data_IF_461231511579
#
_entry.id   IF_461231511579
#
_cell.length_a   1.000
_cell.length_b   1.000
_cell.length_c   1.000
_cell.angle_alpha   90.00
_cell.angle_beta   90.00
_cell.angle_gamma   90.00
#
_symmetry.space_group_name_H-M   'P 1'
#
loop_
_entity.id
_entity.type
_entity.pdbx_description
1 polymer ?
#
# COMPACT_ATOMS: atom_id res chain seq x y z
N UNK A 1 5.76 -24.21 -12.05
CA UNK A 1 4.71 -23.42 -11.44
C UNK A 1 6.06 -21.85 -11.03
N UNK A 2 5.60 -20.76 -11.29
CA UNK A 2 6.63 -20.27 -10.64
C UNK A 2 6.29 -19.61 -9.27
N UNK A 3 6.44 -19.55 -8.72
CA UNK A 3 6.34 -19.28 -6.86
C UNK A 3 7.97 -18.43 -6.64
N UNK A 4 7.55 -17.48 -5.09
CA UNK A 4 8.55 -16.61 -4.48
C UNK A 4 9.02 -17.26 -3.10
N UNK A 5 10.00 -17.19 -2.69
CA UNK A 5 10.00 -17.32 -1.46
C UNK A 5 9.76 -16.23 -0.32
N UNK A 6 9.04 -15.75 0.39
CA UNK A 6 8.87 -14.53 1.15
C UNK A 6 9.22 -14.50 2.26
N UNK A 7 9.43 -13.44 2.70
CA UNK A 7 10.05 -13.20 3.96
C UNK A 7 9.70 -11.86 4.32
N UNK A 8 9.22 -11.71 5.96
CA UNK A 8 8.76 -10.35 6.50
C UNK A 8 9.97 -9.78 7.41
N UNK A 9 10.74 -9.06 7.53
CA UNK A 9 11.48 -8.53 8.93
C UNK A 9 11.25 -7.15 9.02
N UNK A 10 10.50 -6.66 10.46
CA UNK A 10 10.60 -5.69 11.26
C UNK A 10 12.05 -5.26 11.41
N UNK A 11 12.02 -3.54 11.05
CA UNK A 11 12.80 -2.96 11.00
C UNK A 11 14.34 -3.47 10.96
N UNK A 12 14.62 -3.83 9.49
CA UNK A 12 15.76 -4.40 8.77
C UNK A 12 16.90 -4.26 9.16
N UNK A 13 17.99 -4.38 10.10
CA UNK A 13 19.40 -3.91 10.50
C UNK A 13 18.99 -3.44 11.39
N UNK A 14 18.17 -2.57 11.95
CA UNK A 14 18.25 -2.04 13.46
C UNK A 14 18.85 -2.88 14.70
N UNK A 15 19.60 -2.30 15.35
CA UNK A 15 20.76 -2.46 16.26
C UNK A 15 20.65 -1.71 17.41
N UNK A 16 20.40 -2.47 19.18
CA UNK A 16 20.85 -1.42 20.31
C UNK A 16 22.22 -0.35 19.68
N UNK A 17 22.19 0.48 20.41
CA UNK A 17 21.20 1.38 21.02
C UNK A 17 20.22 2.37 20.41
N UNK A 18 20.26 2.20 19.21
CA UNK A 18 19.46 2.56 18.98
C UNK A 18 17.63 2.37 18.42
N UNK A 19 16.82 3.18 18.94
CA UNK A 19 15.37 2.65 18.80
C UNK A 19 14.73 3.83 18.47
N UNK A 20 13.55 3.49 17.95
CA UNK A 20 12.24 4.60 16.80
C UNK A 20 11.37 4.83 17.91
N UNK A 21 11.30 6.26 17.47
CA UNK A 21 10.14 6.75 18.06
C UNK A 21 8.70 5.89 18.11
N UNK A 22 8.15 5.99 19.75
CA UNK A 22 6.77 4.99 19.99
C UNK A 22 5.94 5.28 18.60
N UNK A 23 5.59 4.11 18.00
CA UNK A 23 4.26 3.81 17.05
C UNK A 23 5.04 4.05 15.60
N UNK A 24 6.27 3.99 15.62
CA UNK A 24 6.95 4.23 14.29
C UNK A 24 7.67 2.52 14.28
N UNK A 25 7.85 1.92 12.49
CA UNK A 25 7.86 1.03 11.98
C UNK A 25 8.26 0.99 10.67
N UNK A 26 9.35 0.32 10.13
CA UNK A 26 9.53 0.06 9.17
C UNK A 26 9.54 -1.74 8.88
N UNK A 27 9.09 -2.19 8.08
CA UNK A 27 8.17 -3.44 7.77
C UNK A 27 8.78 -3.90 6.08
N UNK A 28 9.67 -5.16 6.20
CA UNK A 28 10.27 -5.01 4.94
C UNK A 28 10.00 -6.42 4.71
N UNK A 29 8.64 -6.93 3.58
CA UNK A 29 8.56 -7.75 2.77
C UNK A 29 9.47 -8.29 1.51
N UNK A 30 10.18 -9.47 1.37
CA UNK A 30 11.15 -9.72 0.08
C UNK A 30 10.10 -10.90 -0.26
N UNK A 31 9.93 -10.60 -1.60
CA UNK A 31 9.44 -11.50 -2.60
C UNK A 31 11.14 -12.36 -3.38
N UNK A 32 11.53 -13.22 -2.99
CA UNK A 32 12.96 -14.22 -3.42
C UNK A 32 12.43 -14.81 -4.74
N UNK A 33 12.26 -14.36 -5.60
CA UNK A 33 12.32 -15.64 -7.06
C UNK A 33 13.76 -16.03 -7.81
N UNK A 34 13.83 -16.72 -8.64
CA UNK A 34 14.30 -17.72 -9.94
C UNK A 34 15.80 -16.52 -10.03
N UNK A 35 15.71 -15.28 -10.31
CA UNK A 35 16.44 -14.46 -10.97
C UNK A 35 16.68 -13.12 -10.40
N UNK A 36 15.68 -12.77 -9.36
CA UNK A 36 15.14 -11.40 -9.08
C UNK A 36 14.14 -11.35 -8.12
N UNK A 37 14.50 -10.61 -7.27
CA UNK A 37 13.81 -10.02 -5.76
C UNK A 37 12.75 -8.24 -5.65
N UNK A 38 11.78 -8.89 -5.28
CA UNK A 38 10.90 -7.80 -5.12
C UNK A 38 10.69 -7.50 -3.82
N UNK A 39 11.26 -6.43 -3.00
CA UNK A 39 11.63 -5.57 -1.99
C UNK A 39 9.57 -4.65 -1.75
N UNK A 40 9.36 -4.78 -0.69
CA UNK A 40 8.35 -3.83 -0.61
C UNK A 40 8.26 -3.84 1.05
N UNK A 41 8.66 -2.14 1.07
CA UNK A 41 8.92 -1.29 2.28
C UNK A 41 7.55 -0.77 3.00
N UNK A 42 6.61 -1.14 4.46
CA UNK A 42 5.81 -0.25 4.63
C UNK A 42 6.10 0.56 6.00
N UNK A 43 6.08 1.70 5.41
CA UNK A 43 6.59 2.65 6.77
C UNK A 43 5.20 3.69 7.42
N UNK A 44 5.27 4.09 8.38
CA UNK A 44 4.26 4.61 9.54
C UNK A 44 4.62 5.90 9.86
N UNK A 45 5.99 5.85 9.76
CA UNK A 45 7.04 7.44 10.19
C UNK A 45 5.99 8.58 9.31
N UNK A 46 4.96 9.68 9.60
CA UNK A 46 4.23 10.45 8.88
C UNK A 46 2.81 9.75 8.76
N UNK A 47 2.84 9.89 7.38
CA UNK A 47 1.78 9.16 5.99
C UNK A 47 2.21 8.15 5.78
N UNK A 48 1.39 7.01 5.98
CA UNK A 48 1.76 5.36 5.62
C UNK A 48 2.19 5.66 4.05
N UNK A 49 3.38 4.80 3.75
CA UNK A 49 4.07 5.05 2.70
C UNK A 49 4.38 3.55 2.38
N UNK A 50 4.24 2.97 1.35
CA UNK A 50 4.32 1.62 0.84
C UNK A 50 5.50 2.15 -0.21
N UNK A 51 6.78 1.77 -0.08
CA UNK A 51 7.70 1.45 -1.21
C UNK A 51 7.89 0.11 -1.82
N UNK A 52 8.26 -0.12 -3.42
CA UNK A 52 8.10 -1.10 -4.23
C UNK A 52 9.17 -1.18 -4.76
N UNK A 53 10.29 -2.00 -4.28
CA UNK A 53 11.74 -2.02 -5.81
C UNK A 53 11.91 -3.58 -5.89
N UNK A 54 12.05 -3.40 -7.78
CA UNK A 54 11.81 -4.51 -8.51
C UNK A 54 13.51 -5.07 -8.71
N UNK A 55 14.43 -5.37 -8.44
CA UNK A 55 15.84 -6.13 -8.48
C UNK A 55 16.22 -7.78 -9.35
N UNK A 56 17.03 -6.88 -10.80
CA UNK A 56 17.32 -8.19 -11.37
C UNK A 56 18.59 -9.47 -10.33
N UNK A 57 18.61 -9.25 -9.08
CA UNK A 57 19.08 -9.94 -8.52
C UNK A 57 18.59 -10.79 -7.13
N UNK A 58 18.75 -12.12 -6.97
CA UNK A 58 18.59 -12.93 -5.98
C UNK A 58 19.44 -12.28 -4.87
N UNK A 59 19.92 -11.76 -4.76
CA UNK A 59 21.38 -11.45 -3.50
C UNK A 59 20.97 -10.08 -2.75
N UNK A 60 20.25 -9.12 -3.67
CA UNK A 60 19.89 -7.89 -3.40
C UNK A 60 19.41 -7.86 -1.88
N UNK A 61 19.85 -6.64 -1.43
CA UNK A 61 19.12 -6.12 0.25
C UNK A 61 18.92 -4.93 0.58
N UNK A 62 18.15 -4.78 1.19
CA UNK A 62 17.62 -3.31 1.80
C UNK A 62 18.79 -2.88 2.86
N UNK A 63 19.46 -1.68 2.57
CA UNK A 63 19.94 -1.15 3.81
C UNK A 63 19.63 -0.12 4.38
N UNK A 64 19.99 -0.15 5.59
CA UNK A 64 18.62 1.76 6.29
C UNK A 64 19.78 2.02 6.93
N UNK A 65 20.76 3.15 7.36
CA UNK A 65 20.48 4.30 8.10
C UNK A 65 19.59 5.00 8.96
N UNK A 66 19.88 3.64 10.36
CA UNK A 66 19.44 3.82 11.34
C UNK A 66 18.88 5.56 11.74
N UNK A 67 20.39 6.11 11.93
CA UNK A 67 20.55 7.25 12.18
C UNK A 67 20.62 8.17 11.77
N UNK A 68 20.30 8.11 10.42
CA UNK A 68 20.11 9.12 9.19
C UNK A 68 18.57 9.38 8.96
N UNK A 69 17.61 7.49 9.39
CA UNK A 69 16.54 7.62 9.28
C UNK A 69 15.52 8.22 10.40
N UNK A 70 15.80 7.91 11.65
CA UNK A 70 15.64 8.85 12.53
C UNK A 70 15.67 9.97 12.91
N UNK A 71 16.84 10.31 12.09
CA UNK A 71 16.72 12.09 12.50
C UNK A 71 15.95 13.12 11.11
N UNK A 72 15.70 12.35 10.56
CA UNK A 72 14.58 12.84 9.44
C UNK A 72 15.67 13.92 8.15
N UNK A 73 17.07 12.81 8.22
CA UNK A 73 18.15 13.16 6.83
C UNK A 73 17.75 12.11 5.87
N UNK A 74 16.49 11.98 5.05
CA UNK A 74 15.89 10.84 4.86
C UNK A 74 16.83 10.68 3.50
N UNK A 75 17.51 11.05 2.75
CA UNK A 75 18.39 11.39 1.91
C UNK A 75 19.18 9.96 1.65
N UNK A 76 19.18 9.48 1.02
CA UNK A 76 20.21 7.98 0.49
C UNK A 76 19.93 7.34 2.21
N UNK A 77 19.15 7.46 3.29
CA UNK A 77 18.93 6.73 4.76
C UNK A 77 18.47 5.19 4.09
N UNK A 78 17.60 5.15 2.91
CA UNK A 78 17.71 3.35 2.90
C UNK A 78 17.86 3.83 1.49
N UNK A 79 18.48 2.40 0.91
CA UNK A 79 19.13 2.12 -0.51
C UNK A 79 18.47 0.41 -0.41
N UNK A 80 18.28 0.04 -1.79
CA UNK A 80 18.57 -1.33 -1.78
C UNK A 80 19.70 -1.77 -2.86
N UNK A 81 20.53 -2.22 -2.53
CA UNK A 81 22.29 -3.19 -3.25
C UNK A 81 22.09 -4.43 -3.34
N UNK A 82 22.54 -4.42 -4.78
CA UNK A 82 23.77 -3.27 -5.14
C UNK A 82 22.39 -2.36 -6.06
N UNK A 83 22.99 -1.28 -6.56
CA UNK A 83 21.81 0.12 -6.79
C UNK A 83 22.13 -0.43 -8.53
N UNK A 84 23.07 -1.20 -8.92
CA UNK A 84 22.73 -1.57 -10.50
C UNK A 84 21.77 -2.51 -11.03
N UNK A 85 21.43 -3.14 -9.74
CA UNK A 85 20.51 -4.40 -9.77
C UNK A 85 19.09 -4.13 -9.96
N UNK A 86 18.67 -2.85 -9.69
CA UNK A 86 17.17 -1.97 -9.55
C UNK A 86 16.98 -2.05 -11.19
N UNK A 87 15.76 -2.22 -11.20
CA UNK A 87 14.88 -2.10 -12.52
C UNK A 87 14.01 -1.01 -12.60
N UNK A 88 13.13 -1.04 -11.34
CA UNK A 88 12.52 -0.27 -10.67
C UNK A 88 11.93 0.16 -9.59
N UNK A 89 11.51 0.99 -9.28
CA UNK A 89 11.52 1.41 -7.85
C UNK A 89 10.01 2.57 -8.15
N UNK A 90 8.52 2.35 -7.09
CA UNK A 90 7.62 3.03 -6.81
C UNK A 90 7.59 3.17 -4.89
N UNK A 91 6.65 4.36 -4.73
CA UNK A 91 6.56 4.81 -3.60
C UNK A 91 4.82 5.06 -3.97
N UNK A 92 4.13 4.63 -3.29
CA UNK A 92 2.93 4.89 -2.82
C UNK A 92 2.68 6.12 -1.10
N UNK A 93 2.00 6.80 -1.27
CA UNK A 93 1.91 7.60 -0.24
C UNK A 93 0.51 8.26 0.40
N UNK A 94 -0.13 7.64 0.90
CA UNK A 94 -1.39 7.84 1.85
C UNK A 94 -1.46 9.21 2.29
N UNK A 95 -2.04 10.02 1.88
CA UNK A 95 -1.79 11.34 2.24
C UNK A 95 -3.22 11.44 3.10
N UNK A 96 -4.29 11.01 2.44
CA UNK A 96 -5.81 12.09 3.05
C UNK A 96 -6.80 10.95 3.20
N UNK A 97 -7.81 10.79 4.11
CA UNK A 97 -8.99 10.62 3.91
C UNK A 97 -10.10 11.58 3.66
N UNK A 98 -10.42 11.30 2.07
CA UNK A 98 -11.60 12.73 1.97
C UNK A 98 -13.45 12.36 2.79
N UNK A 99 -14.03 13.12 3.29
CA UNK A 99 -15.41 12.72 3.04
C UNK A 99 -16.27 13.88 2.72
N UNK A 100 -17.51 13.67 2.31
CA UNK A 100 -18.27 14.34 1.57
C UNK A 100 -19.61 13.83 1.63
N UNK A 101 -20.63 14.81 1.94
CA UNK A 101 -22.24 14.90 1.87
C UNK A 101 -22.35 13.92 0.42
N UNK A 102 -23.05 12.95 0.51
CA UNK A 102 -23.28 12.54 -1.06
C UNK A 102 -25.10 12.51 -0.91
N UNK A 103 -25.88 13.63 -0.79
CA UNK A 103 -26.66 13.57 -0.77
C UNK A 103 -27.95 12.84 -1.77
N UNK A 104 -27.26 13.38 -3.00
CA UNK A 104 -27.68 12.59 -4.59
C UNK A 104 -27.54 11.01 -4.59
N UNK A 105 -26.79 10.33 -3.82
CA UNK A 105 -26.45 8.91 -3.61
C UNK A 105 -25.46 8.91 -5.11
N UNK A 106 -24.83 9.67 -5.50
CA UNK A 106 -24.02 9.80 -7.36
C UNK A 106 -22.51 8.75 -6.79
N UNK A 107 -22.21 8.76 -5.76
CA UNK A 107 -21.31 7.94 -5.65
C UNK A 107 -19.45 8.54 -6.66
N UNK A 108 -19.63 10.37 -6.93
CA UNK A 108 -18.24 10.56 -7.91
C UNK A 108 -18.21 11.60 -6.83
N UNK A 109 -16.55 11.84 -6.62
CA UNK A 109 -16.31 12.71 -5.88
C UNK A 109 -16.11 13.73 -6.53
N UNK A 110 -15.90 13.76 -8.48
CA UNK A 110 -15.45 14.62 -8.97
C UNK A 110 -16.37 15.74 -9.32
N UNK A 111 -17.87 14.93 -9.36
CA UNK A 111 -19.70 15.85 -9.54
C UNK A 111 -19.85 16.29 -8.27
N UNK A 112 -19.01 16.34 -7.23
CA UNK A 112 -19.63 16.99 -5.92
C UNK A 112 -18.74 18.38 -5.84
N UNK A 113 -19.63 19.57 -5.42
CA UNK A 113 -19.64 20.72 -5.14
C UNK A 113 -18.57 20.65 -3.91
N UNK A 114 -16.94 21.41 -3.66
CA UNK A 114 -16.16 22.04 -3.08
C UNK A 114 -17.18 21.95 -1.81
N UNK A 115 -18.03 22.66 -1.38
CA UNK A 115 -19.01 22.89 0.10
C UNK A 115 -19.15 21.55 0.57
N UNK A 116 -19.84 20.50 -0.32
CA UNK A 116 -19.77 19.06 0.09
C UNK A 116 -18.86 18.36 0.73
N UNK A 117 -18.01 18.88 0.78
CA UNK A 117 -16.90 17.78 1.64
C UNK A 117 -16.31 18.91 3.01
N UNK A 118 -16.08 17.60 3.49
CA UNK A 118 -15.95 18.40 4.91
C UNK A 118 -14.45 18.00 4.98
N UNK A 119 -13.44 19.11 6.14
CA UNK A 119 -12.23 18.53 5.86
C UNK A 119 -11.24 17.72 6.02
N UNK A 120 -10.39 17.20 5.51
CA UNK A 120 -9.73 16.13 5.04
C UNK A 120 -9.15 15.31 6.18
N UNK A 121 -9.47 14.52 6.60
CA UNK A 121 -8.48 13.63 7.88
C UNK A 121 -6.91 13.51 7.28
N UNK A 122 -6.01 14.19 7.71
CA UNK A 122 -4.93 14.28 7.47
C UNK A 122 -4.04 13.35 7.75
N UNK A 123 -3.86 12.10 6.88
CA UNK A 123 -2.77 10.18 7.47
C UNK A 123 -1.79 10.56 8.14
N UNK A 124 -0.81 11.79 7.63
CA UNK A 124 0.03 12.16 8.66
C UNK A 124 -0.04 12.24 9.91
N UNK A 125 -1.06 13.21 10.39
CA UNK A 125 -1.30 13.05 11.97
C UNK A 125 -1.74 12.06 12.88
N UNK A 126 -2.07 11.32 12.10
CA UNK A 126 -2.58 9.88 12.60
C UNK A 126 -1.66 9.46 13.58
N UNK A 127 -2.28 8.79 15.07
CA UNK A 127 -1.41 8.03 15.44
C UNK A 127 -1.53 6.43 15.17
N UNK A 128 -0.46 5.81 14.61
CA UNK A 128 -0.49 4.60 14.01
C UNK A 128 -0.11 3.56 14.80
N UNK A 129 -0.49 2.69 14.89
CA UNK A 129 -0.33 1.02 15.55
C UNK A 129 0.99 0.43 15.29
N UNK A 130 1.42 0.02 15.88
CA UNK A 130 2.79 -0.89 15.58
C UNK A 130 2.39 -1.63 14.61
N UNK A 131 3.00 -2.29 13.37
CA UNK A 131 2.79 -2.80 12.40
C UNK A 131 2.62 -4.69 13.15
N UNK A 132 1.09 -5.04 12.70
CA UNK A 132 0.89 -6.68 13.03
C UNK A 132 1.40 -7.63 12.12
N UNK A 133 1.89 -8.18 12.05
CA UNK A 133 2.68 -9.20 11.30
C UNK A 133 2.20 -10.75 11.43
N UNK A 134 1.26 -10.76 10.31
CA UNK A 134 0.49 -12.33 10.24
C UNK A 134 0.91 -13.34 9.37
N UNK A 135 1.84 -14.63 10.15
CA UNK A 135 2.22 -15.03 8.73
C UNK A 135 1.41 -16.89 8.72
N UNK A 136 1.17 -16.86 7.69
CA UNK A 136 0.33 -17.87 7.82
C UNK A 136 0.19 -19.05 5.95
N UNK A 137 0.73 -20.33 6.59
CA UNK A 137 0.99 -20.93 4.98
C UNK A 137 1.48 -20.68 4.49
N UNK A 138 0.90 -19.22 3.00
CA UNK A 138 1.26 -18.96 1.94
C UNK A 138 1.23 -17.22 1.30
N UNK A 139 0.23 -16.93 2.99
CA UNK A 139 0.12 -15.39 2.90
C UNK A 139 0.98 -14.69 3.99
N UNK A 140 1.34 -13.87 3.53
CA UNK A 140 2.15 -12.98 4.64
C UNK A 140 1.76 -11.04 4.67
N UNK A 141 1.19 -11.49 5.50
CA UNK A 141 0.18 -10.10 5.61
C UNK A 141 0.86 -8.76 6.85
N UNK A 142 0.89 -7.90 6.71
CA UNK A 142 1.29 -6.58 7.30
C UNK A 142 0.05 -5.78 7.55
N UNK A 143 -0.30 -5.61 8.40
CA UNK A 143 -1.98 -4.87 8.89
C UNK A 143 -1.58 -3.75 9.66
N UNK A 144 -1.74 -2.21 9.58
CA UNK A 144 -1.33 -0.44 9.82
C UNK A 144 -2.91 -0.30 10.25
N UNK A 145 -3.00 0.38 11.13
CA UNK A 145 -4.48 0.91 11.59
C UNK A 145 -3.90 1.97 12.28
N UNK A 146 -4.87 3.04 11.95
CA UNK A 146 -4.45 3.88 12.41
C UNK A 146 -5.80 5.02 13.01
N UNK A 147 -5.49 6.10 14.20
CA UNK A 147 -6.65 6.65 14.20
C UNK A 147 -6.13 8.35 14.83
N UNK A 148 -6.91 8.95 14.41
CA UNK A 148 -6.85 10.22 14.90
C UNK A 148 -7.61 11.13 16.05
N UNK A 149 -6.96 11.92 17.13
CA UNK A 149 -8.15 12.28 18.26
C UNK A 149 -9.44 13.67 18.06
N UNK A 150 -10.13 13.20 16.50
CA UNK A 150 -11.03 13.79 16.61
C UNK A 150 -12.43 12.78 16.64
N UNK A 151 -13.38 13.86 17.22
CA UNK A 151 -14.99 12.87 17.59
C UNK A 151 -15.15 11.78 16.32
N UNK A 152 -15.10 12.04 15.04
CA UNK A 152 -14.90 10.40 14.46
C UNK A 152 -14.62 9.79 14.23
N UNK A 153 -13.00 9.83 15.08
CA UNK A 153 -12.15 8.55 15.05
C UNK A 153 -11.96 8.27 16.47
N UNK A 154 -12.98 9.20 17.74
CA UNK A 154 -12.46 9.01 19.35
C UNK A 154 -12.42 7.01 19.08
N UNK A 155 -13.41 6.35 18.40
CA UNK A 155 -13.57 4.96 18.45
C UNK A 155 -13.53 4.29 17.31
N UNK A 156 -12.52 5.10 16.41
CA UNK A 156 -12.84 4.24 14.75
C UNK A 156 -11.37 4.41 14.40
N UNK A 157 -11.33 3.76 13.20
CA UNK A 157 -9.58 3.81 13.14
C UNK A 157 -9.62 3.08 11.25
N UNK A 158 -8.77 3.60 10.58
CA UNK A 158 -8.62 2.88 9.10
C UNK A 158 -7.21 2.11 9.44
N UNK A 159 -7.56 1.19 8.56
CA UNK A 159 -7.15 0.36 8.44
C UNK A 159 -6.37 -0.35 7.03
N UNK A 160 -5.18 -0.37 7.09
CA UNK A 160 -4.07 -0.80 5.98
C UNK A 160 -3.55 -2.13 5.96
N UNK A 161 -3.78 -2.78 4.72
CA UNK A 161 -3.51 -4.50 5.06
C UNK A 161 -2.63 -4.99 3.86
N UNK A 162 -1.53 -5.08 4.02
CA UNK A 162 -0.75 -5.24 2.33
C UNK A 162 -0.37 -6.90 2.80
N UNK A 163 -0.55 -7.83 1.37
CA UNK A 163 -0.19 -8.82 1.66
C UNK A 163 0.66 -8.99 0.05
N UNK A 164 1.43 -9.91 0.10
CA UNK A 164 2.17 -10.54 -0.86
C UNK A 164 2.12 -12.11 -0.83
N UNK A 165 1.98 -12.70 -1.94
CA UNK A 165 1.87 -14.02 -2.07
C UNK A 165 3.19 -15.00 -2.36
N UNK A 166 2.76 -16.18 -2.27
CA UNK A 166 4.03 -17.13 -2.43
C UNK A 166 3.68 -17.86 -3.89
N UNK A 167 2.52 -18.15 -4.55
CA UNK A 167 2.03 -18.78 -5.41
C UNK A 167 0.85 -18.37 -5.75
N UNK A 168 0.40 -18.68 -7.09
CA UNK A 168 -0.88 -18.51 -7.82
C UNK A 168 -1.85 -19.31 -6.79
N UNK A 169 -2.86 -17.98 -6.60
CA UNK A 169 -4.47 -18.30 -5.81
C UNK A 169 -5.59 -17.22 -6.01
N UNK A 170 -6.56 -17.45 -5.24
CA UNK A 170 -7.41 -16.50 -4.97
C UNK A 170 -7.37 -16.08 -3.37
N UNK A 171 -7.73 -14.62 -3.20
CA UNK A 171 -8.14 -14.09 -1.71
C UNK A 171 -9.33 -14.90 -1.22
N UNK A 172 -9.77 -15.58 -0.07
CA UNK A 172 -10.49 -15.59 0.68
C UNK A 172 -11.79 -15.06 0.62
N UNK A 173 -11.27 -13.62 1.18
CA UNK A 173 -12.33 -12.40 0.97
C UNK A 173 -12.68 -12.09 -0.36
N UNK A 174 -14.38 -11.70 -0.25
CA UNK A 174 -14.52 -10.77 -1.49
C UNK A 174 -13.66 -9.23 -1.82
N UNK A 175 -13.88 -8.92 -2.71
CA UNK A 175 -13.76 -10.22 -4.50
C UNK A 175 -13.51 -11.05 -5.10
N UNK A 176 -12.18 -11.81 -3.92
CA UNK A 176 -11.57 -12.88 -3.77
C UNK A 176 -10.81 -12.74 -5.57
N UNK A 177 -9.82 -11.72 -5.09
CA UNK A 177 -8.52 -11.03 -6.30
C UNK A 177 -7.63 -12.32 -6.20
N UNK A 178 -7.72 -12.40 -7.88
CA UNK A 178 -6.68 -13.62 -8.30
C UNK A 178 -5.40 -12.93 -8.01
N UNK A 179 -4.44 -13.66 -7.25
CA UNK A 179 -2.91 -13.24 -6.90
C UNK A 179 -1.92 -14.65 -7.67
N UNK A 180 -0.75 -14.02 -7.74
CA UNK A 180 0.38 -14.85 -8.13
C UNK A 180 1.88 -14.14 -7.63
N UNK A 181 2.51 -14.99 -7.38
CA UNK A 181 3.73 -14.60 -6.81
C UNK A 181 4.72 -13.43 -7.40
N UNK A 182 4.29 -12.35 -7.84
CA UNK A 182 4.72 -10.56 -8.57
C UNK A 182 3.36 -10.53 -8.35
N UNK A 183 2.32 -10.50 -7.47
CA UNK A 183 1.18 -9.30 -7.31
C UNK A 183 1.50 -9.17 -6.10
N UNK A 184 0.87 -8.25 -5.02
CA UNK A 184 0.93 -7.66 -3.83
C UNK A 184 -0.93 -6.96 -3.74
N UNK A 185 -1.20 -7.26 -2.36
CA UNK A 185 -2.38 -6.58 -2.78
C UNK A 185 -2.36 -5.38 -1.54
N UNK A 186 -3.46 -4.67 -1.94
CA UNK A 186 -3.38 -3.43 -0.77
C UNK A 186 -5.08 -3.67 -0.04
N UNK A 187 -5.73 -4.02 0.95
CA UNK A 187 -6.75 -3.51 1.19
C UNK A 187 -6.90 -2.43 2.31
N UNK A 188 -7.56 -1.45 1.96
CA UNK A 188 -8.44 -0.14 3.07
C UNK A 188 -9.47 -0.24 3.61
N UNK A 189 -9.93 -0.04 4.60
CA UNK A 189 -11.17 -0.28 5.40
C UNK A 189 -11.27 1.14 6.32
N UNK A 190 -12.44 1.20 7.21
CA UNK A 190 -12.60 2.43 7.83
C UNK A 190 -13.51 0.91 8.78
N UNK A 191 -12.95 1.01 10.20
CA UNK A 191 -13.88 0.84 10.76
C UNK A 191 -14.01 1.61 12.34
N UNK A 192 -15.64 1.24 12.50
CA UNK A 192 -16.08 2.22 13.96
C UNK A 192 -15.77 3.43 13.92
N UNK A 193 -15.73 4.23 12.17
CA UNK A 193 -15.84 5.56 12.06
C UNK A 193 -17.02 6.35 12.32
N UNK A 194 -17.29 7.46 13.07
CA UNK A 194 -18.65 8.10 13.75
C UNK A 194 -18.58 9.50 12.13
N UNK A 195 -19.82 9.06 10.90
CA UNK A 195 -19.74 9.47 9.94
C UNK A 195 -19.78 11.66 10.69
N UNK A 196 -19.89 12.80 10.21
CA UNK A 196 -20.24 13.90 10.34
C UNK A 196 -21.39 14.51 9.56
N UNK A 197 -21.52 13.62 8.29
CA UNK A 197 -22.73 13.81 7.91
C UNK A 197 -23.98 12.87 7.57
N UNK A 198 -25.26 12.82 7.54
CA UNK A 198 -26.53 11.73 7.64
C UNK A 198 -25.80 10.87 5.60
N UNK A 199 -25.56 11.69 4.98
CA UNK A 199 -25.24 10.83 3.52
C UNK A 199 -23.69 11.11 3.65
N UNK A 200 -22.66 10.72 4.31
CA UNK A 200 -21.09 10.62 4.15
C UNK A 200 -20.71 9.59 3.29
N UNK A 201 -19.89 10.00 2.66
CA UNK A 201 -19.08 8.81 1.87
C UNK A 201 -17.63 9.55 1.73
N UNK A 202 -16.51 8.31 2.12
CA UNK A 202 -15.34 8.24 2.31
C UNK A 202 -14.70 7.91 0.91
N UNK A 203 -13.55 8.68 0.49
CA UNK A 203 -12.64 8.27 -0.53
C UNK A 203 -10.85 8.83 -0.18
N UNK A 204 -10.61 7.71 -0.48
CA UNK A 204 -8.91 7.74 -0.03
C UNK A 204 -7.71 8.64 -1.26
N UNK A 205 -7.03 9.46 -0.82
CA UNK A 205 -6.29 9.76 -1.39
C UNK A 205 -4.79 8.99 -1.18
N UNK A 206 -4.16 8.89 -2.65
CA UNK A 206 -2.87 8.55 -2.55
C UNK A 206 -2.14 9.48 -3.61
N UNK A 207 -0.52 9.21 -3.20
CA UNK A 207 0.12 9.61 -4.57
C UNK A 207 1.45 8.99 -4.80
N UNK A 208 1.40 8.74 -6.11
CA UNK A 208 2.13 7.78 -6.21
C UNK A 208 3.78 8.18 -6.82
N UNK A 209 5.06 7.87 -6.09
CA UNK A 209 6.08 8.51 -7.01
C UNK A 209 6.75 7.30 -7.45
N UNK A 210 6.95 8.03 -9.12
CA UNK A 210 8.11 6.70 -9.87
C UNK A 210 9.27 7.45 -10.51
N UNK A 211 9.78 6.79 -11.08
CA UNK A 211 11.24 7.50 -11.41
C UNK A 211 10.83 7.95 -12.78
N UNK A 212 11.98 8.92 -13.39
CA UNK A 212 11.52 10.02 -14.37
C UNK A 212 11.48 8.89 -15.53
N UNK A 213 12.19 8.17 -15.65
CA UNK A 213 11.77 7.32 -17.02
C UNK A 213 10.80 6.36 -17.43
N UNK A 214 9.44 6.07 -16.18
CA UNK A 214 8.66 5.82 -16.37
C UNK A 214 7.44 6.46 -16.54
N UNK A 215 6.42 6.46 -17.38
CA UNK A 215 5.55 6.79 -17.83
C UNK A 215 4.21 6.06 -17.32
N UNK A 216 3.36 7.34 -15.92
CA UNK A 216 2.55 6.76 -15.71
C UNK A 216 1.25 6.36 -16.79
N UNK A 217 0.55 5.36 -16.61
CA UNK A 217 -0.75 5.17 -17.98
C UNK A 217 -1.68 4.79 -17.51
N UNK A 218 -2.66 5.64 -16.88
CA UNK A 218 -3.98 4.85 -16.15
C UNK A 218 -4.63 4.36 -17.88
N UNK A 219 -5.16 3.13 -17.60
CA UNK A 219 -5.97 2.23 -18.37
C UNK A 219 -7.25 2.24 -17.59
N UNK A 220 -8.49 2.22 -18.40
CA UNK A 220 -9.37 1.47 -17.99
C UNK A 220 -9.41 -0.08 -18.46
N UNK A 221 -9.36 -0.98 -18.08
CA UNK A 221 -9.32 -2.31 -18.37
C UNK A 221 -10.76 -2.83 -17.92
N UNK A 222 -11.77 -2.73 -18.74
CA UNK A 222 -13.35 -4.30 -18.59
C UNK A 222 -12.26 -5.94 -18.69
N UNK A 223 -11.19 -6.04 -18.04
CA UNK A 223 -10.51 -7.53 -18.70
C UNK A 223 -10.67 -8.20 -17.32
N UNK A 224 -11.00 -7.87 -16.20
CA UNK A 224 -11.13 -8.98 -15.23
C UNK A 224 -12.63 -9.98 -15.22
N UNK A 225 -12.67 -11.39 -15.74
CA UNK A 225 -12.87 -12.50 -15.81
C UNK A 225 -14.24 -12.33 -15.16
N UNK A 226 -15.50 -12.18 -16.14
CA UNK A 226 -16.27 -11.92 -15.35
C UNK A 226 -17.52 -13.36 -15.12
N UNK A 227 -16.53 -14.35 -14.75
CA UNK A 227 -17.51 -15.92 -15.08
C UNK A 227 -17.87 -15.92 -13.91
N UNK A 228 -17.75 -15.20 -12.94
CA UNK A 228 -18.45 -15.34 -11.26
C UNK A 228 -18.76 -14.66 -10.41
N UNK A 229 -19.97 -13.15 -10.81
CA UNK A 229 -20.78 -12.28 -10.04
C UNK A 229 -21.36 -11.53 -11.51
N UNK A 230 -22.33 -11.04 -11.37
CA UNK A 230 -23.33 -9.60 -11.66
C UNK A 230 -22.50 -8.43 -10.82
N UNK A 231 -23.16 -7.34 -11.36
CA UNK A 231 -23.12 -5.74 -10.86
C UNK A 231 -21.96 -4.99 -10.42
N UNK A 232 -20.67 -5.64 -10.48
CA UNK A 232 -19.93 -4.41 -9.70
C UNK A 232 -18.63 -4.52 -11.11
N UNK A 233 -18.32 -3.52 -11.18
CA UNK A 233 -16.96 -2.91 -11.64
C UNK A 233 -16.63 -1.84 -12.60
N UNK A 234 -15.99 -1.09 -12.16
CA UNK A 234 -15.34 -0.03 -13.40
C UNK A 234 -13.82 0.04 -12.53
N UNK A 235 -13.02 -0.68 -12.91
CA UNK A 235 -11.83 -0.87 -12.58
C UNK A 235 -10.73 0.26 -13.41
N UNK A 236 -10.47 1.30 -12.82
CA UNK A 236 -9.17 2.02 -13.22
C UNK A 236 -7.70 1.12 -12.78
N UNK A 237 -7.07 1.31 -14.08
CA UNK A 237 -5.38 0.79 -13.69
C UNK A 237 -5.31 -0.84 -14.36
N UNK A 238 -5.09 -0.60 -14.99
CA UNK A 238 -4.00 -1.79 -16.02
C UNK A 238 -3.06 -1.44 -16.93
N UNK A 239 -2.00 -1.89 -17.10
CA UNK A 239 -0.72 -1.81 -18.32
C UNK A 239 -0.56 -2.79 -18.98
N UNK A 240 -1.24 -2.87 -20.07
CA UNK A 240 -0.87 -3.76 -21.45
C UNK A 240 0.26 -3.18 -22.13
N UNK A 241 1.55 -3.64 -21.84
CA UNK A 241 2.21 -3.37 -22.57
C UNK A 241 3.19 -4.75 -23.03
N UNK A 242 3.41 -5.21 -24.24
CA UNK A 242 4.11 -6.07 -24.34
C UNK A 242 5.69 -5.90 -23.88
N UNK A 243 5.82 -7.11 -23.09
CA UNK A 243 7.71 -6.83 -22.78
C UNK A 243 8.20 -5.90 -21.94
N UNK A 244 7.40 -5.18 -20.95
CA UNK A 244 7.95 -4.77 -20.01
C UNK A 244 7.48 -5.27 -18.64
N UNK A 245 8.36 -5.29 -17.23
CA UNK A 245 7.64 -5.83 -15.82
C UNK A 245 7.13 -4.67 -16.00
N UNK A 246 5.66 -3.93 -15.48
CA UNK A 246 5.44 -2.73 -15.26
C UNK A 246 4.57 -3.14 -13.37
N UNK A 247 4.52 -2.60 -12.70
CA UNK A 247 3.21 -2.68 -11.20
C UNK A 247 2.56 -1.81 -12.00
N UNK A 248 1.34 -3.02 -11.38
CA UNK A 248 0.10 -2.42 -11.94
C UNK A 248 -0.88 -2.54 -10.74
N UNK A 249 -1.53 -1.55 -10.37
CA UNK A 249 -2.61 -1.45 -8.98
C UNK A 249 -3.61 -1.91 -9.49
N UNK A 250 -4.32 -2.88 -9.32
CA UNK A 250 -6.17 -3.35 -9.87
C UNK A 250 -6.54 -3.16 -8.37
N UNK A 251 -7.92 -2.22 -8.46
CA UNK A 251 -9.09 -2.05 -7.46
C UNK A 251 -10.44 -2.06 -8.06
N UNK A 252 -10.84 -3.19 -7.02
CA UNK A 252 -12.44 -3.14 -7.27
C UNK A 252 -13.05 -2.16 -6.41
N UNK A 253 -14.24 -1.28 -7.04
CA UNK A 253 -14.85 -0.53 -6.18
C UNK A 253 -16.27 -0.81 -5.23
#
# INVERSE_FOLDING_TARGET
MFQRKVSVEQNPGLTPPLVLPPGVGLIHVRGLGHSDTLHFLLCNSGAPTLLMVHTYSTHSTVQVDWSAFINHNLSGSLRVEPQTSVRYSRALVFTKVWEYDDVNNIADPKHMAKSSFYPPYELQNFTWSKPEITVNQSDHIVTLCGREETESFLNGSICLQFSVFESVGRDEVRPNLRHNANSSQLRVWLDGVTPRGSNSRYALEFQSVVDSGFRERVFDSSLIDDEYKPYFFQDCFNGLGRTSRQFILHGSP
#
